data_IF_952108199885
#
_entry.id   IF_952108199885
#
_cell.length_a   1.000
_cell.length_b   1.000
_cell.length_c   1.000
_cell.angle_alpha   90.00
_cell.angle_beta   90.00
_cell.angle_gamma   90.00
#
_symmetry.space_group_name_H-M   'P 1'
#
loop_
_entity.id
_entity.type
_entity.pdbx_description
1 polymer ?
#
# COMPACT_ATOMS: atom_id res chain seq x y z
N UNK A 1 32.87 -28.15 -29.77
CA UNK A 1 31.74 -28.58 -29.12
C UNK A 1 31.11 -28.13 -27.91
N UNK A 2 30.61 -26.86 -27.92
CA UNK A 2 30.37 -25.89 -27.05
C UNK A 2 28.88 -26.23 -26.73
N UNK A 3 28.53 -27.13 -25.34
CA UNK A 3 26.86 -27.29 -24.95
C UNK A 3 26.46 -25.73 -24.38
N UNK A 4 25.32 -24.92 -25.44
CA UNK A 4 24.70 -24.27 -24.87
C UNK A 4 23.98 -24.78 -23.25
N UNK A 5 24.21 -24.54 -22.61
CA UNK A 5 23.33 -24.63 -20.80
C UNK A 5 22.13 -23.44 -21.01
N UNK A 6 20.73 -23.92 -21.43
CA UNK A 6 19.62 -23.24 -21.04
C UNK A 6 19.41 -21.94 -20.08
N UNK A 7 19.09 -21.43 -19.42
CA UNK A 7 18.77 -20.78 -18.29
C UNK A 7 17.73 -21.67 -17.51
N UNK A 8 17.60 -21.96 -16.68
CA UNK A 8 16.82 -22.63 -15.69
C UNK A 8 15.01 -21.74 -15.82
N UNK A 9 13.66 -21.94 -15.85
CA UNK A 9 12.87 -21.57 -15.73
C UNK A 9 12.64 -20.47 -14.40
N UNK A 10 11.94 -20.00 -14.30
CA UNK A 10 11.50 -18.96 -12.99
C UNK A 10 10.82 -20.12 -12.31
N UNK A 11 10.64 -20.28 -10.59
CA UNK A 11 9.89 -21.04 -10.18
C UNK A 11 8.30 -20.21 -10.04
N UNK A 12 7.65 -21.09 -11.07
CA UNK A 12 6.14 -20.99 -10.61
C UNK A 12 5.41 -21.60 -9.41
N UNK A 13 5.41 -21.14 -8.15
CA UNK A 13 5.10 -21.08 -7.37
C UNK A 13 4.44 -19.73 -6.27
N UNK A 14 3.11 -19.95 -7.39
CA UNK A 14 1.75 -18.71 -6.81
C UNK A 14 1.24 -20.10 -5.98
N UNK A 15 1.91 -19.68 -4.59
CA UNK A 15 1.09 -19.75 -3.42
C UNK A 15 0.05 -20.09 -3.16
N UNK A 16 -1.41 -20.40 -3.32
CA UNK A 16 -2.73 -19.88 -3.12
C UNK A 16 -3.13 -19.70 -1.54
N UNK A 17 -2.79 -18.96 -1.21
CA UNK A 17 -3.09 -18.73 0.46
C UNK A 17 -4.56 -18.58 0.03
N UNK A 18 -5.83 -18.65 0.72
CA UNK A 18 -7.04 -18.79 0.41
C UNK A 18 -7.15 -17.49 1.47
N UNK A 19 -7.26 -16.65 1.08
CA UNK A 19 -7.96 -15.26 1.46
C UNK A 19 -9.25 -15.02 1.08
N UNK A 20 -10.00 -15.30 2.12
CA UNK A 20 -11.85 -14.83 2.13
C UNK A 20 -12.16 -13.83 2.76
N UNK A 21 -11.90 -12.96 1.55
CA UNK A 21 -12.10 -11.25 2.00
C UNK A 21 -13.36 -11.05 0.53
N UNK A 22 -14.71 -10.86 0.61
CA UNK A 22 -15.61 -10.70 -0.46
C UNK A 22 -16.09 -9.48 0.33
N UNK A 23 -15.96 -8.18 -0.60
CA UNK A 23 -17.28 -7.07 -0.76
C UNK A 23 -16.90 -6.76 -1.78
N UNK A 24 -18.25 -7.10 -2.28
CA UNK A 24 -18.90 -6.43 -3.46
C UNK A 24 -19.80 -4.81 -3.51
N UNK A 25 -19.13 -4.26 -4.17
CA UNK A 25 -19.72 -2.72 -3.70
C UNK A 25 -19.55 -2.25 -5.49
N UNK A 26 -20.50 -1.85 -6.12
CA UNK A 26 -20.58 -1.36 -7.47
C UNK A 26 -19.77 -0.18 -7.93
N UNK A 27 -18.87 -0.12 -8.60
CA UNK A 27 -17.92 0.93 -8.71
C UNK A 27 -18.81 2.27 -9.16
N UNK A 28 -19.33 2.48 -9.83
CA UNK A 28 -20.68 3.48 -9.89
C UNK A 28 -20.97 4.05 -8.47
N UNK A 29 -21.57 3.17 -7.61
CA UNK A 29 -21.89 3.70 -6.18
C UNK A 29 -20.98 3.61 -5.72
N UNK A 30 -20.05 3.59 -5.67
CA UNK A 30 -18.42 3.61 -4.69
C UNK A 30 -17.62 4.58 -5.17
N UNK A 31 -17.17 5.01 -6.44
CA UNK A 31 -17.10 6.66 -6.56
C UNK A 31 -17.92 7.54 -6.63
N UNK A 32 -19.37 7.12 -6.57
CA UNK A 32 -20.10 8.38 -5.95
C UNK A 32 -20.21 8.71 -4.46
N UNK A 33 -20.52 7.53 -4.01
CA UNK A 33 -20.02 7.53 -2.67
C UNK A 33 -18.42 7.58 -1.46
N UNK A 34 -18.56 8.64 -0.52
CA UNK A 34 -17.16 8.92 0.08
C UNK A 34 -17.10 8.35 0.94
N UNK A 35 -17.24 6.89 1.17
CA UNK A 35 -17.83 6.19 2.24
C UNK A 35 -16.28 5.28 2.63
N UNK A 36 -15.95 4.80 3.61
CA UNK A 36 -14.63 4.12 3.93
C UNK A 36 -15.23 2.65 3.75
N UNK A 37 -14.67 1.86 3.12
CA UNK A 37 -14.85 0.65 3.24
C UNK A 37 -14.14 -0.14 4.26
N UNK A 38 -14.47 -0.56 5.35
CA UNK A 38 -14.03 -0.75 6.61
C UNK A 38 -14.31 -2.94 6.14
N UNK A 39 -13.05 -3.37 6.38
CA UNK A 39 -13.34 -4.90 6.04
C UNK A 39 -12.99 -5.04 7.72
N UNK A 40 -14.12 -5.70 8.32
CA UNK A 40 -14.07 -5.99 9.80
C UNK A 40 -13.16 -6.85 10.05
N UNK A 41 -12.95 -8.41 9.28
CA UNK A 41 -11.97 -8.91 9.63
C UNK A 41 -10.81 -9.92 8.18
N UNK A 42 -9.76 -9.48 8.04
CA UNK A 42 -9.31 -10.49 6.84
C UNK A 42 -8.26 -11.17 7.51
N UNK A 43 -8.20 -12.84 7.80
CA UNK A 43 -7.30 -13.26 8.10
C UNK A 43 -6.86 -14.25 6.99
N UNK A 44 -5.70 -13.96 7.66
CA UNK A 44 -4.24 -14.43 6.36
C UNK A 44 -3.64 -15.79 6.88
N UNK A 45 -4.01 -16.74 6.38
CA UNK A 45 -3.61 -18.14 7.12
C UNK A 45 -1.84 -18.62 5.62
N UNK A 46 -0.91 -17.94 6.76
CA UNK A 46 0.79 -17.92 6.54
C UNK A 46 0.74 -19.31 7.27
N UNK A 47 1.38 -19.79 5.84
CA UNK A 47 2.68 -21.03 5.84
C UNK A 47 3.31 -20.62 7.23
N UNK A 48 4.31 -21.48 7.73
CA UNK A 48 4.98 -21.72 9.22
C UNK A 48 6.59 -21.31 7.95
N UNK A 49 6.92 -20.33 9.05
CA UNK A 49 8.75 -19.74 8.72
C UNK A 49 9.29 -19.55 9.91
N UNK A 50 10.74 -20.32 9.53
CA UNK A 50 11.49 -20.61 11.13
C UNK A 50 12.45 -19.28 10.89
N UNK A 51 13.45 -19.00 11.86
CA UNK A 51 14.62 -17.97 11.37
C UNK A 51 15.74 -18.95 10.67
N UNK A 52 15.95 -18.14 9.75
CA UNK A 52 16.96 -19.25 8.85
C UNK A 52 18.19 -18.62 9.11
N UNK A 53 19.02 -19.61 9.91
CA UNK A 53 20.38 -19.86 10.33
C UNK A 53 21.64 -20.08 8.91
N UNK A 54 22.58 -19.25 8.60
CA UNK A 54 23.24 -19.68 7.62
C UNK A 54 23.37 -20.04 6.45
N UNK A 55 22.27 -19.31 6.00
CA UNK A 55 21.82 -19.03 4.48
C UNK A 55 22.78 -18.06 3.79
N UNK A 56 23.04 -17.75 3.02
CA UNK A 56 23.81 -16.16 2.22
C UNK A 56 22.44 -15.55 1.46
N UNK A 57 21.25 -15.64 1.43
CA UNK A 57 20.43 -15.03 1.01
C UNK A 57 19.27 -15.67 1.75
N UNK A 58 18.26 -14.56 2.21
CA UNK A 58 16.99 -14.53 2.23
C UNK A 58 16.14 -15.42 1.62
N UNK A 59 14.80 -16.42 1.94
CA UNK A 59 14.00 -16.75 1.39
C UNK A 59 12.88 -15.35 0.44
N UNK A 60 12.15 -15.45 -1.02
CA UNK A 60 11.16 -15.31 -1.61
C UNK A 60 10.56 -14.00 -0.46
N UNK A 61 9.91 -12.94 -0.44
CA UNK A 61 8.79 -12.44 0.11
C UNK A 61 7.84 -12.76 -0.57
N UNK A 62 6.77 -12.43 0.28
CA UNK A 62 5.46 -12.77 -0.12
C UNK A 62 4.66 -11.96 -0.58
N UNK A 63 4.07 -11.74 -1.46
CA UNK A 63 3.29 -11.19 -2.10
C UNK A 63 1.70 -11.50 -1.66
N UNK A 64 1.17 -10.03 -1.57
CA UNK A 64 -0.02 -9.78 -1.95
C UNK A 64 -0.82 -9.18 -3.18
N UNK A 65 -1.65 -9.57 -4.04
CA UNK A 65 -2.32 -8.82 -5.04
C UNK A 65 -3.56 -8.51 -4.66
N UNK A 66 -3.89 -7.06 -5.06
CA UNK A 66 -5.20 -6.63 -5.14
C UNK A 66 -5.19 -6.40 -6.45
N UNK A 67 -6.92 -7.03 -6.79
CA UNK A 67 -7.41 -6.38 -8.03
C UNK A 67 -8.56 -5.38 -8.00
N UNK A 68 -8.97 -4.21 -8.29
CA UNK A 68 -9.99 -3.54 -8.74
C UNK A 68 -10.42 -3.74 -10.03
N UNK A 69 -11.77 -4.89 -10.21
CA UNK A 69 -12.67 -4.77 -10.92
C UNK A 69 -13.94 -4.47 -11.69
N UNK A 70 -14.21 -4.00 -12.40
CA UNK A 70 -15.63 -3.22 -13.35
C UNK A 70 -16.48 -4.38 -13.06
N UNK A 71 -17.51 -4.22 -12.77
CA UNK A 71 -18.60 -5.15 -12.81
C UNK A 71 -18.82 -4.83 -14.35
N UNK A 72 -18.96 -5.37 -15.45
CA UNK A 72 -20.27 -4.38 -16.37
C UNK A 72 -21.70 -4.54 -16.59
N UNK A 73 -21.92 -3.60 -16.54
CA UNK A 73 -23.75 -3.16 -16.49
C UNK A 73 -24.53 -4.40 -17.20
N UNK A 74 -25.12 -5.34 -17.12
CA UNK A 74 -25.75 -6.31 -17.92
C UNK A 74 -26.31 -5.62 -19.06
N UNK A 75 -26.52 -5.68 -20.49
CA UNK A 75 -27.44 -5.52 -20.99
C UNK A 75 -28.71 -6.42 -20.22
N UNK A 76 -29.99 -5.41 -20.19
CA UNK A 76 -30.65 -5.97 -19.63
C UNK A 76 -31.78 -7.04 -20.78
N UNK A 77 -31.32 -8.42 -21.04
CA UNK A 77 -32.17 -8.86 -22.46
C UNK A 77 -31.72 -10.34 -22.38
N UNK A 78 -30.92 -10.69 -21.87
CA UNK A 78 -30.87 -12.23 -21.89
C UNK A 78 -31.14 -13.14 -20.94
N UNK A 79 -32.10 -14.22 -20.90
CA UNK A 79 -32.34 -14.96 -20.32
C UNK A 79 -31.28 -16.11 -19.72
N UNK A 80 -31.73 -16.16 -18.11
CA UNK A 80 -30.46 -17.05 -17.45
C UNK A 80 -30.18 -18.17 -17.63
N UNK A 81 -29.57 -18.75 -18.47
CA UNK A 81 -29.54 -19.82 -18.94
C UNK A 81 -27.66 -19.87 -18.14
N UNK A 82 -28.12 -20.40 -16.48
CA UNK A 82 -27.20 -21.03 -15.73
C UNK A 82 -26.46 -21.90 -16.52
N UNK A 83 -24.86 -21.38 -16.73
CA UNK A 83 -23.74 -22.43 -17.21
C UNK A 83 -23.16 -23.13 -15.49
N UNK A 84 -22.89 -24.64 -16.16
CA UNK A 84 -22.72 -25.23 -14.88
C UNK A 84 -21.31 -25.45 -14.62
N UNK A 85 -20.31 -24.31 -14.97
CA UNK A 85 -18.74 -24.22 -15.38
C UNK A 85 -18.66 -22.96 -14.75
N UNK A 86 -18.84 -22.50 -13.57
CA UNK A 86 -18.80 -21.63 -12.58
C UNK A 86 -17.37 -20.09 -12.96
N UNK A 87 -17.76 -19.82 -14.18
CA UNK A 87 -16.62 -19.07 -14.21
C UNK A 87 -16.56 -17.89 -16.19
N UNK A 88 -17.67 -17.38 -16.15
CA UNK A 88 -17.02 -15.48 -16.54
C UNK A 88 -17.80 -14.75 -16.03
N UNK A 89 -18.16 -14.13 -14.64
CA UNK A 89 -19.27 -12.82 -15.26
C UNK A 89 -17.88 -12.05 -16.14
N UNK A 90 -18.07 -11.23 -16.59
CA UNK A 90 -17.57 -9.99 -17.55
C UNK A 90 -17.24 -9.13 -16.61
N UNK A 91 -16.14 -9.21 -15.69
CA UNK A 91 -15.60 -8.33 -15.08
C UNK A 91 -13.88 -7.50 -15.92
N UNK A 92 -14.15 -5.88 -15.89
CA UNK A 92 -12.77 -5.73 -16.53
C UNK A 92 -12.02 -5.11 -15.18
N UNK A 93 -10.49 -5.63 -15.41
CA UNK A 93 -9.96 -5.34 -14.53
C UNK A 93 -9.59 -3.61 -14.56
N UNK A 94 -9.58 -2.85 -13.73
CA UNK A 94 -9.20 -1.71 -13.89
C UNK A 94 -7.87 -1.51 -13.27
N UNK A 95 -7.22 -1.91 -12.32
CA UNK A 95 -6.15 -1.46 -11.73
C UNK A 95 -5.99 -3.00 -11.09
N UNK A 96 -4.56 -2.97 -10.82
CA UNK A 96 -4.15 -4.39 -10.34
C UNK A 96 -2.64 -3.59 -9.13
N UNK A 97 -2.23 -4.17 -7.82
CA UNK A 97 -1.34 -3.82 -7.39
C UNK A 97 -0.88 -5.19 -6.63
N UNK A 98 0.61 -5.20 -6.85
CA UNK A 98 1.22 -6.10 -5.97
C UNK A 98 1.87 -5.47 -4.68
N UNK A 99 1.53 -5.79 -3.66
CA UNK A 99 2.49 -5.37 -2.55
C UNK A 99 3.48 -6.72 -1.60
N UNK A 100 4.40 -6.10 -0.97
CA UNK A 100 4.87 -7.38 0.03
C UNK A 100 4.27 -7.38 1.31
N UNK A 101 4.19 -8.41 1.83
CA UNK A 101 3.20 -8.50 3.19
C UNK A 101 4.85 -9.23 3.95
N UNK A 102 5.48 -9.31 3.47
CA UNK A 102 6.19 -9.79 4.56
C UNK A 102 7.93 -9.14 4.02
N UNK A 103 8.86 -9.29 5.18
CA UNK A 103 10.22 -8.41 5.05
C UNK A 103 11.14 -9.22 5.97
N UNK A 104 12.54 -9.35 5.91
CA UNK A 104 13.47 -9.80 6.64
C UNK A 104 14.87 -9.02 7.32
N UNK A 105 14.63 -9.41 8.31
CA UNK A 105 16.07 -8.54 8.85
C UNK A 105 17.49 -9.15 9.63
N UNK A 106 18.55 -8.79 9.18
CA UNK A 106 19.59 -9.88 9.16
C UNK A 106 20.06 -9.59 10.36
N UNK A 107 20.04 -10.25 11.22
CA UNK A 107 21.04 -10.21 12.92
C UNK A 107 22.23 -10.58 12.58
N UNK A 108 23.11 -9.28 12.38
CA UNK A 108 24.35 -9.99 12.80
C UNK A 108 25.10 -11.28 14.01
N UNK A 109 24.24 -10.53 15.17
CA UNK A 109 24.46 -11.44 16.21
C UNK A 109 24.35 -13.00 15.95
N UNK A 110 23.53 -13.46 15.69
CA UNK A 110 22.98 -14.34 15.59
C UNK A 110 22.81 -15.49 13.76
N UNK A 111 23.79 -14.96 12.77
CA UNK A 111 23.56 -15.05 11.50
C UNK A 111 23.19 -15.55 11.10
N UNK A 112 21.78 -15.04 10.88
CA UNK A 112 20.41 -15.21 11.40
C UNK A 112 19.30 -14.52 10.50
N UNK A 113 18.36 -14.75 9.61
CA UNK A 113 17.57 -13.77 8.88
C UNK A 113 15.71 -14.13 9.72
N UNK A 114 15.74 -13.15 10.28
CA UNK A 114 14.34 -12.81 11.22
C UNK A 114 13.06 -12.68 9.93
N UNK A 115 12.23 -13.43 10.20
CA UNK A 115 11.01 -13.06 9.05
C UNK A 115 10.07 -11.79 9.84
N UNK A 116 9.71 -11.21 9.18
CA UNK A 116 8.43 -10.37 9.90
C UNK A 116 7.12 -10.22 8.68
N UNK A 117 6.23 -10.04 9.88
CA UNK A 117 5.12 -9.23 8.96
C UNK A 117 5.21 -7.48 9.09
N UNK A 118 5.00 -7.35 7.54
CA UNK A 118 4.86 -5.51 7.30
C UNK A 118 3.60 -5.50 8.42
N UNK A 119 2.04 -5.69 7.55
CA UNK A 119 1.23 -4.88 8.69
C UNK A 119 0.62 -5.87 9.63
N UNK A 120 1.21 -6.25 10.38
CA UNK A 120 0.80 -7.10 11.68
C UNK A 120 0.29 -6.28 12.73
N UNK A 121 0.89 -4.83 13.59
CA UNK A 121 -0.03 -4.29 14.16
C UNK A 121 -0.99 -3.35 13.46
N UNK A 122 -0.49 -2.83 12.54
CA UNK A 122 -0.89 -1.54 11.71
C UNK A 122 -1.53 -2.41 10.54
N UNK A 123 -2.99 -1.73 10.42
CA UNK A 123 -3.43 -2.28 9.13
C UNK A 123 -2.93 -1.79 7.98
N UNK A 124 -3.18 -2.79 6.74
CA UNK A 124 -2.35 -2.39 5.56
C UNK A 124 -3.62 -0.98 5.02
N UNK A 125 -3.12 -0.05 4.55
CA UNK A 125 -3.76 1.24 4.22
C UNK A 125 -3.68 0.98 2.68
N UNK A 126 -4.87 0.46 1.86
CA UNK A 126 -4.83 0.82 0.15
C UNK A 126 -5.93 2.16 -0.10
N UNK A 127 -5.04 2.71 -0.66
CA UNK A 127 -4.72 4.21 -1.53
C UNK A 127 -5.84 4.31 -2.96
N UNK A 128 -7.12 4.27 -2.64
CA UNK A 128 -7.62 4.13 -4.38
C UNK A 128 -7.23 5.79 -5.02
N UNK A 129 -6.63 5.93 -6.07
CA UNK A 129 -6.63 7.23 -6.41
C UNK A 129 -8.07 7.43 -7.51
N UNK A 130 -8.39 8.44 -7.28
CA UNK A 130 -9.98 8.63 -7.92
C UNK A 130 -9.85 9.99 -8.22
N UNK A 131 -10.45 10.61 -9.56
CA UNK A 131 -11.09 12.22 -9.51
C UNK A 131 -12.80 11.39 -10.26
N UNK A 132 -13.08 11.90 -10.12
CA UNK A 132 -14.68 11.97 -10.48
C UNK A 132 -14.97 13.29 -11.52
N UNK A 133 -14.23 14.17 -11.39
CA UNK A 133 -14.17 14.95 -12.51
C UNK A 133 -14.02 14.65 -14.54
N UNK A 134 -14.60 15.19 -15.27
CA UNK A 134 -14.23 14.78 -16.76
C UNK A 134 -12.58 15.37 -16.77
N UNK A 135 -11.99 14.89 -17.20
CA UNK A 135 -10.71 15.65 -17.58
C UNK A 135 -10.97 15.97 -19.09
N UNK A 136 -11.13 17.52 -18.98
CA UNK A 136 -10.79 18.03 -20.72
C UNK A 136 -9.59 17.81 -20.80
N UNK A 137 -8.78 18.22 -22.72
CA UNK A 137 -7.43 18.08 -22.96
C UNK A 137 -6.39 17.10 -21.83
N UNK A 138 -5.44 16.56 -22.30
CA UNK A 138 -4.43 15.92 -21.60
C UNK A 138 -4.23 16.60 -20.44
N UNK A 139 -4.74 16.03 -19.48
CA UNK A 139 -4.38 16.67 -17.90
C UNK A 139 -3.12 16.11 -17.53
N UNK A 140 -1.99 16.57 -16.93
CA UNK A 140 -0.29 16.21 -16.60
C UNK A 140 -0.73 15.99 -14.82
N UNK A 141 0.24 15.16 -14.21
CA UNK A 141 0.12 15.48 -12.84
C UNK A 141 0.64 16.27 -12.45
N UNK A 142 1.22 16.57 -11.14
CA UNK A 142 2.12 17.49 -10.22
C UNK A 142 3.48 17.24 -10.95
N UNK A 143 3.68 15.79 -11.07
CA UNK A 143 5.46 15.05 -11.66
C UNK A 143 5.13 15.27 -13.44
N UNK A 144 4.65 15.75 -13.71
CA UNK A 144 4.78 15.82 -15.08
C UNK A 144 4.37 14.46 -15.79
N UNK A 145 3.98 13.63 -15.51
CA UNK A 145 3.13 12.91 -16.35
C UNK A 145 1.60 12.37 -16.28
N UNK A 146 1.85 12.30 -17.64
CA UNK A 146 0.06 12.04 -18.16
C UNK A 146 -0.93 11.47 -17.25
N UNK A 147 -2.01 11.90 -16.87
CA UNK A 147 -3.36 11.17 -16.44
C UNK A 147 -3.59 9.89 -17.40
N UNK A 148 -3.34 9.00 -17.49
CA UNK A 148 -4.12 7.57 -17.35
C UNK A 148 -5.88 7.84 -17.50
N UNK A 149 -6.42 7.73 -18.54
CA UNK A 149 -7.92 8.00 -19.00
C UNK A 149 -8.22 6.65 -19.46
N UNK A 150 -9.59 6.79 -19.19
CA UNK A 150 -10.46 5.50 -19.81
C UNK A 150 -11.44 6.35 -20.91
N UNK A 151 -11.08 6.04 -21.81
CA UNK A 151 -11.85 6.17 -23.32
C UNK A 151 -13.45 5.75 -23.42
N UNK A 152 -14.48 6.56 -23.27
CA UNK A 152 -15.81 6.30 -23.22
C UNK A 152 -16.40 6.30 -24.92
N UNK A 153 -17.43 5.83 -24.95
CA UNK A 153 -17.64 6.49 -26.22
C UNK A 153 -18.34 7.53 -26.59
N UNK A 154 -18.94 8.10 -25.46
CA UNK A 154 -19.60 9.62 -25.43
C UNK A 154 -17.91 10.37 -25.17
N UNK A 155 -17.45 11.51 -25.63
CA UNK A 155 -16.55 12.13 -25.68
C UNK A 155 -15.58 12.88 -24.23
N UNK A 156 -16.56 12.21 -23.34
CA UNK A 156 -15.54 12.48 -21.86
C UNK A 156 -14.59 11.56 -21.49
N UNK A 157 -13.56 12.00 -21.17
CA UNK A 157 -12.01 11.27 -20.76
C UNK A 157 -12.63 11.06 -19.08
N UNK A 158 -12.61 10.35 -18.48
CA UNK A 158 -12.73 9.72 -17.24
C UNK A 158 -11.38 9.36 -16.30
N UNK A 159 -11.03 9.93 -15.63
CA UNK A 159 -9.45 9.43 -14.86
C UNK A 159 -9.67 7.85 -14.61
N UNK A 160 -8.83 7.22 -15.10
CA UNK A 160 -8.42 6.07 -15.12
C UNK A 160 -8.03 5.64 -13.61
N UNK A 161 -9.17 5.23 -12.61
CA UNK A 161 -8.83 4.84 -10.82
C UNK A 161 -7.78 4.11 -10.83
N UNK A 162 -6.49 4.65 -10.23
CA UNK A 162 -5.17 3.55 -9.75
C UNK A 162 -5.31 3.64 -8.22
N UNK A 163 -4.48 2.02 -8.18
CA UNK A 163 -4.51 1.45 -6.73
C UNK A 163 -2.65 1.49 -6.37
N UNK A 164 -3.03 2.42 -4.80
CA UNK A 164 -1.45 1.81 -4.51
C UNK A 164 -1.32 1.99 -2.65
N UNK A 165 -0.63 1.41 -2.01
CA UNK A 165 -0.37 0.90 -1.03
C UNK A 165 0.45 1.83 -0.06
N UNK A 166 -0.41 2.10 0.92
CA UNK A 166 0.43 3.16 1.29
C UNK A 166 1.54 3.08 2.35
N UNK A 167 2.57 3.16 2.35
CA UNK A 167 3.47 2.58 3.50
C UNK A 167 4.42 3.60 4.29
N UNK A 168 3.63 4.76 3.73
CA UNK A 168 4.71 5.59 4.47
C UNK A 168 4.04 5.95 5.81
N UNK A 169 2.72 5.76 6.47
CA UNK A 169 2.26 5.46 8.18
C UNK A 169 3.03 3.96 8.57
N UNK A 170 3.34 3.38 7.79
CA UNK A 170 3.85 1.72 8.14
C UNK A 170 5.55 2.11 9.16
N UNK A 171 5.38 1.64 10.60
CA UNK A 171 6.28 1.88 11.11
C UNK A 171 7.17 0.20 11.60
N UNK A 172 8.24 0.83 11.67
CA UNK A 172 9.50 -0.52 11.81
C UNK A 172 8.61 -1.48 13.49
N UNK A 173 8.57 -0.74 14.45
CA UNK A 173 7.47 -0.91 15.55
C UNK A 173 6.29 -2.08 15.44
N UNK A 174 5.47 -1.85 14.72
CA UNK A 174 4.56 -2.44 14.22
C UNK A 174 4.23 -3.75 13.60
N UNK A 175 6.20 -3.91 12.95
CA UNK A 175 6.04 -5.51 12.82
C UNK A 175 6.03 -6.16 13.74
N UNK A 176 5.40 -7.46 12.95
CA UNK A 176 5.30 -8.80 14.04
C UNK A 176 6.45 -9.60 13.24
N UNK A 177 7.19 -10.76 14.32
CA UNK A 177 8.21 -11.30 13.92
C UNK A 177 7.18 -12.60 13.47
N UNK A 178 7.66 -13.49 12.83
CA UNK A 178 7.01 -14.56 12.67
C UNK A 178 8.01 -15.63 12.78
N UNK A 179 7.01 -16.25 14.11
CA UNK A 179 7.24 -17.60 14.74
C UNK A 179 6.83 -18.63 13.75
N UNK A 180 7.86 -19.60 13.89
CA UNK A 180 7.17 -21.21 13.28
C UNK A 180 6.24 -21.64 14.17
N UNK A 181 4.63 -21.88 13.60
CA UNK A 181 3.83 -22.27 13.43
C UNK A 181 4.01 -23.64 14.07
N UNK A 182 3.57 -24.07 15.54
CA UNK A 182 3.86 -25.56 16.20
C UNK A 182 4.10 -26.53 14.97
N UNK A 183 5.05 -27.58 15.38
CA UNK A 183 5.04 -28.84 14.56
C UNK A 183 3.45 -29.24 15.00
N UNK A 184 2.77 -30.23 14.54
CA UNK A 184 1.05 -30.89 14.72
C UNK A 184 2.05 -31.73 15.70
N UNK A 185 2.72 -31.50 16.73
CA UNK A 185 3.08 -32.36 18.04
C UNK A 185 2.51 -30.69 18.87
N UNK A 186 2.01 -29.68 18.64
CA UNK A 186 1.64 -28.59 19.45
C UNK A 186 0.16 -28.46 19.03
N UNK A 187 -0.54 -29.27 18.46
CA UNK A 187 -2.38 -29.64 18.31
C UNK A 187 -2.77 -28.99 19.44
N UNK A 188 -2.65 -29.22 20.54
CA UNK A 188 -3.25 -28.72 21.74
C UNK A 188 -3.54 -27.24 21.78
N UNK A 189 -2.49 -26.16 21.63
CA UNK A 189 -2.37 -24.94 21.32
C UNK A 189 -2.37 -24.19 20.17
N UNK A 190 -2.77 -24.65 18.79
CA UNK A 190 -2.80 -23.79 17.80
C UNK A 190 -2.59 -21.89 17.77
N UNK A 191 -1.76 -21.89 17.73
CA UNK A 191 -1.49 -20.45 17.87
C UNK A 191 -2.57 -19.54 16.93
N UNK A 192 -2.77 -18.58 17.02
CA UNK A 192 -4.11 -17.91 16.77
C UNK A 192 -3.59 -17.38 15.41
N UNK A 193 -4.51 -17.09 14.26
CA UNK A 193 -3.98 -16.52 13.36
C UNK A 193 -4.04 -15.10 13.19
N UNK A 194 -2.78 -14.53 12.73
CA UNK A 194 -2.64 -12.85 12.73
C UNK A 194 -3.62 -12.32 12.14
N UNK A 195 -4.12 -11.17 13.03
CA UNK A 195 -5.65 -10.68 12.63
C UNK A 195 -4.59 -9.47 11.28
N UNK A 196 -5.06 -9.21 9.78
CA UNK A 196 -4.72 -8.48 8.78
C UNK A 196 -5.58 -7.75 8.57
N UNK A 197 -5.36 -6.45 9.25
CA UNK A 197 -6.50 -5.04 9.07
C UNK A 197 -6.12 -4.85 7.67
N UNK A 198 -7.29 -4.73 7.04
CA UNK A 198 -6.78 -3.62 5.31
C UNK A 198 -8.08 -2.88 5.53
N UNK A 199 -7.39 -1.57 5.40
CA UNK A 199 -8.01 -0.41 5.12
C UNK A 199 -8.42 0.45 3.85
N UNK A 200 -9.48 0.55 3.27
CA UNK A 200 -9.71 1.12 1.89
C UNK A 200 -9.85 2.92 1.82
N UNK A 201 -9.10 3.67 1.57
CA UNK A 201 -9.18 5.12 1.13
C UNK A 201 -9.39 5.67 0.17
N UNK A 202 -9.75 6.44 -0.11
CA UNK A 202 -10.33 7.10 -1.44
C UNK A 202 -9.21 8.63 -1.41
N UNK A 203 -8.37 8.71 -2.37
CA UNK A 203 -7.14 10.18 -1.95
C UNK A 203 -7.54 10.65 -3.88
N UNK A 204 -7.73 11.96 -3.81
CA UNK A 204 -7.55 12.61 -4.77
C UNK A 204 -6.10 12.61 -5.85
N UNK A 205 -5.87 12.95 -6.74
CA UNK A 205 -4.77 12.73 -7.78
C UNK A 205 -3.80 14.01 -7.17
N UNK A 206 -3.82 14.83 -6.84
CA UNK A 206 -3.16 15.59 -6.21
C UNK A 206 -2.25 14.97 -5.07
N UNK A 207 -3.16 15.02 -3.99
CA UNK A 207 -2.54 14.06 -2.56
C UNK A 207 -1.78 13.03 -2.90
N UNK A 208 -2.24 11.89 -4.53
CA UNK A 208 -1.18 10.96 -4.35
C UNK A 208 -0.17 11.67 -4.91
N UNK A 209 0.41 12.51 -5.55
CA UNK A 209 1.42 13.16 -6.04
C UNK A 209 2.26 13.84 -4.60
N UNK A 210 1.74 14.22 -3.62
CA UNK A 210 2.30 14.90 -2.36
C UNK A 210 2.90 13.35 -1.62
N UNK A 211 2.33 12.35 -2.10
CA UNK A 211 2.45 10.94 -1.07
C UNK A 211 4.03 10.40 -1.62
N UNK A 212 3.54 10.47 -3.08
CA UNK A 212 4.91 10.22 -3.90
C UNK A 212 5.96 10.99 -3.04
N UNK A 213 6.24 12.53 -3.09
CA UNK A 213 7.07 13.10 -3.03
C UNK A 213 7.48 12.51 -1.76
N UNK A 214 6.80 12.60 -0.25
CA UNK A 214 7.30 12.50 1.00
C UNK A 214 7.61 11.01 1.01
N UNK A 215 7.65 10.10 0.58
CA UNK A 215 7.55 8.74 0.45
C UNK A 215 9.46 8.95 -0.09
N UNK A 216 9.74 9.37 -1.35
CA UNK A 216 11.15 9.30 -2.32
C UNK A 216 11.88 10.29 -1.18
N UNK A 217 11.37 11.60 -0.06
CA UNK A 217 12.09 11.94 0.72
C UNK A 217 12.52 11.45 1.77
N UNK A 218 11.42 10.13 2.38
CA UNK A 218 11.81 9.21 3.05
C UNK A 218 13.33 8.64 2.80
N UNK A 219 13.01 7.76 1.94
CA UNK A 219 14.13 7.01 1.25
C UNK A 219 15.25 7.82 1.24
N UNK A 220 15.42 9.00 0.36
CA UNK A 220 16.43 9.62 0.68
C UNK A 220 16.71 10.15 2.00
N UNK A 221 16.12 10.43 2.86
CA UNK A 221 16.56 10.36 4.39
C UNK A 221 17.45 9.05 4.69
N UNK A 222 16.63 8.19 4.97
CA UNK A 222 17.15 6.49 4.80
C UNK A 222 18.64 6.41 4.17
N UNK A 223 18.75 6.61 3.02
CA UNK A 223 20.19 6.67 2.71
C UNK A 223 21.34 7.85 3.46
N UNK A 224 20.49 8.60 3.88
CA UNK A 224 21.80 9.67 4.32
C UNK A 224 22.24 9.03 5.94
N UNK A 225 21.43 7.74 6.01
CA UNK A 225 21.84 7.25 7.38
C UNK A 225 21.25 7.59 8.92
N UNK A 226 19.47 7.92 8.59
CA UNK A 226 18.67 8.03 9.46
C UNK A 226 18.25 6.35 10.00
N UNK A 227 18.60 6.45 11.48
CA UNK A 227 18.17 5.14 12.27
C UNK A 227 16.37 4.36 11.84
N UNK A 228 16.21 3.65 12.32
CA UNK A 228 15.41 3.31 11.97
C UNK A 228 13.98 3.87 13.25
N UNK A 229 14.48 3.72 14.08
CA UNK A 229 13.86 4.55 15.10
C UNK A 229 13.00 6.06 15.15
N UNK A 230 14.67 7.14 14.34
CA UNK A 230 14.06 8.32 13.82
C UNK A 230 12.96 8.32 12.91
N UNK A 231 13.17 6.93 11.47
CA UNK A 231 12.26 7.08 10.48
C UNK A 231 10.99 6.58 11.30
N UNK A 232 11.07 6.00 12.23
CA UNK A 232 9.69 5.50 13.08
C UNK A 232 8.73 6.79 13.80
N UNK A 233 9.62 7.75 14.15
CA UNK A 233 9.13 9.11 14.51
C UNK A 233 8.93 9.92 13.52
N UNK A 234 9.72 10.41 12.51
CA UNK A 234 8.67 10.97 11.15
C UNK A 234 7.96 10.68 10.71
N UNK A 235 7.62 8.92 10.46
CA UNK A 235 6.38 8.56 9.72
C UNK A 235 5.46 8.55 10.71
N UNK A 236 5.60 8.63 12.17
CA UNK A 236 4.51 9.22 12.87
C UNK A 236 3.86 10.61 12.95
N UNK A 237 4.53 11.34 12.65
CA UNK A 237 3.95 12.94 12.74
C UNK A 237 3.37 13.16 10.77
N UNK A 238 4.29 11.99 10.06
CA UNK A 238 3.69 12.59 8.68
C UNK A 238 2.28 11.17 8.36
N UNK A 239 2.04 10.75 9.51
CA UNK A 239 0.89 10.12 9.50
C UNK A 239 -0.86 10.85 9.27
N UNK A 240 -1.71 10.33 8.17
CA UNK A 240 -2.14 11.29 7.90
C UNK A 240 -3.38 11.85 9.27
N UNK A 241 -3.40 10.93 10.45
CA UNK A 241 -4.08 11.47 11.57
C UNK A 241 -3.47 12.77 12.28
N UNK A 242 -2.04 12.96 11.78
CA UNK A 242 -1.36 13.96 12.67
C UNK A 242 -0.99 15.34 11.55
N UNK A 243 -0.71 14.64 10.41
CA UNK A 243 -0.02 15.82 9.57
C UNK A 243 -0.73 16.96 9.98
N UNK A 244 -1.75 17.34 10.03
CA UNK A 244 -2.82 18.63 10.36
C UNK A 244 -1.97 19.60 11.51
N UNK A 245 -1.89 18.84 12.47
CA UNK A 245 -0.96 18.93 13.49
C UNK A 245 0.28 19.75 13.83
N UNK A 246 0.97 19.09 13.06
CA UNK A 246 2.12 18.89 12.36
C UNK A 246 2.38 20.10 11.48
N UNK A 247 1.76 20.23 10.35
CA UNK A 247 1.73 21.81 9.63
C UNK A 247 1.25 23.06 9.93
N UNK A 248 0.14 22.39 11.34
CA UNK A 248 0.45 23.96 12.16
C UNK A 248 0.99 24.09 13.05
N UNK A 249 2.03 23.56 13.30
CA UNK A 249 2.98 23.91 14.53
C UNK A 249 4.03 24.18 13.38
N UNK A 250 4.50 23.69 11.90
CA UNK A 250 5.45 24.17 11.26
C UNK A 250 5.10 25.75 10.97
N UNK A 251 3.79 26.16 10.62
CA UNK A 251 3.28 27.69 10.16
C UNK A 251 3.65 28.58 11.35
N UNK A 252 3.19 27.83 12.57
CA UNK A 252 3.08 28.97 13.92
C UNK A 252 4.63 29.46 14.15
N UNK A 253 5.62 28.25 13.86
CA UNK A 253 7.19 28.43 14.25
C UNK A 253 7.69 29.33 13.27
N UNK A 254 7.39 29.59 11.82
CA UNK A 254 7.53 30.36 10.52
C UNK A 254 7.27 31.59 11.10
N UNK A 255 6.00 31.66 11.57
CA UNK A 255 5.93 32.94 12.08
C UNK A 255 6.26 33.43 13.06
N UNK A 256 6.38 32.81 14.00
CA UNK A 256 7.32 33.31 15.21
C UNK A 256 8.65 33.87 14.51
N UNK A 257 9.59 33.25 13.64
CA UNK A 257 10.89 33.38 12.89
C UNK A 257 10.78 34.74 12.18
N UNK A 258 9.26 35.03 11.63
CA UNK A 258 9.11 36.41 10.76
C UNK A 258 9.06 37.41 11.60
N UNK A 259 8.00 37.43 12.55
CA UNK A 259 8.18 38.38 13.86
C UNK A 259 9.27 38.52 14.37
N UNK A 260 10.60 37.66 14.69
CA UNK A 260 11.44 37.87 15.45
C UNK A 260 12.44 38.64 14.50
N UNK A 261 12.20 38.48 13.26
CA UNK A 261 13.33 38.84 11.97
C UNK A 261 12.66 40.86 11.80
N UNK A 262 11.65 40.89 12.04
CA UNK A 262 10.53 42.04 12.25
C UNK A 262 11.10 43.05 13.04
N UNK A 263 10.96 42.52 14.25
CA UNK A 263 11.21 42.99 15.42
C UNK A 263 12.94 43.45 14.94
N UNK A 264 13.82 42.84 14.72
CA UNK A 264 15.24 43.11 14.52
C UNK A 264 15.65 44.00 13.42
N UNK A 265 14.78 44.09 12.30
CA UNK A 265 14.56 45.28 11.78
C UNK A 265 14.12 46.78 12.15
N UNK A 266 13.25 46.84 12.66
CA UNK A 266 12.66 47.50 13.43
C UNK A 266 13.64 48.18 15.13
N UNK A 267 14.15 47.81 15.69
CA UNK A 267 15.38 47.55 16.62
C UNK A 267 16.98 48.51 15.89
N UNK A 268 17.02 47.69 14.81
CA UNK A 268 18.37 48.17 14.15
C UNK A 268 18.18 49.72 13.45
N UNK A 269 16.77 49.80 12.83
CA UNK A 269 16.71 51.29 12.39
C UNK A 269 16.33 52.42 13.08
N UNK A 270 16.68 51.86 14.35
CA UNK A 270 16.44 52.83 15.12
C UNK A 270 17.42 53.69 15.63
N UNK A 271 18.85 53.15 15.56
CA UNK A 271 19.98 53.75 15.48
C UNK A 271 20.62 53.86 14.31
#
# INVERSE_FOLDING_TARGET
MSKKTAPPPPPRSWFHAGSGCSASTSLRSFLATKRELKFDECRLNVPAHARVRGRRSPPPPWKALLVVRLRSPREDGGDETVDRDGEHRNFVTLSEVSFDLSGYEYSKRENSYVPFYRYGRQPAVVRLVDDTRAIGTPAFRGDGTPYETLSFPATERLYRPQIRVDDIALKTSSRIPIAEQGRDDDAEHPRPPVPFGLRIRNITPTWDVVSIQVSQSLAAAVNLGLSGSELDEIRHFLSDERLYRFAVTQVITVLHVVFDVLAFKNDVGFY
#
